data_IF_400149241329
#
_entry.id   IF_400149241329
#
_cell.length_a   1.000
_cell.length_b   1.000
_cell.length_c   1.000
_cell.angle_alpha   90.00
_cell.angle_beta   90.00
_cell.angle_gamma   90.00
#
_symmetry.space_group_name_H-M   'P 1'
#
loop_
_entity.id
_entity.type
_entity.pdbx_description
1 polymer ?
#
# COMPACT_ATOMS: atom_id res chain seq x y z
N UNK A 1 -2.16 21.24 7.53
CA UNK A 1 -3.37 21.42 7.78
C UNK A 1 -4.61 20.59 7.66
N UNK A 2 -4.66 19.38 8.03
CA UNK A 2 -6.16 18.70 7.21
C UNK A 2 -6.95 19.57 8.26
N UNK A 3 -7.90 20.72 7.50
CA UNK A 3 -9.40 20.37 8.05
C UNK A 3 -9.76 19.79 8.52
N UNK A 4 -10.08 19.73 10.15
CA UNK A 4 -11.06 18.91 10.68
C UNK A 4 -12.30 19.59 10.14
N UNK A 5 -12.84 18.70 8.72
CA UNK A 5 -14.54 19.06 8.69
C UNK A 5 -15.19 19.11 9.84
N UNK A 6 -15.86 20.57 10.24
CA UNK A 6 -16.62 20.09 11.60
C UNK A 6 -17.78 19.10 11.17
N UNK A 7 -17.62 18.27 12.57
CA UNK A 7 -18.62 17.03 12.51
C UNK A 7 -19.95 17.10 11.79
N UNK A 8 -20.23 16.64 10.61
CA UNK A 8 -21.97 17.01 10.14
C UNK A 8 -22.93 16.07 11.25
N UNK A 9 -23.17 17.11 11.91
CA UNK A 9 -24.02 16.64 13.24
C UNK A 9 -25.40 16.01 13.33
N UNK A 10 -25.23 15.33 12.27
CA UNK A 10 -26.31 14.25 11.76
C UNK A 10 -25.46 13.13 11.37
N UNK A 11 -26.33 12.20 12.48
CA UNK A 11 -25.73 10.76 12.43
C UNK A 11 -26.86 10.68 11.00
N UNK A 12 -25.95 10.41 10.00
CA UNK A 12 -27.18 9.59 9.06
C UNK A 12 -27.76 8.19 9.46
N UNK A 13 -29.35 8.83 9.16
CA UNK A 13 -30.10 7.25 9.96
C UNK A 13 -29.83 6.65 9.13
N UNK A 14 -29.66 5.13 9.71
CA UNK A 14 -29.62 3.55 9.21
C UNK A 14 -30.57 3.09 8.37
N UNK A 15 -29.55 2.63 6.97
CA UNK A 15 -30.20 2.65 5.85
C UNK A 15 -30.67 1.07 6.13
N UNK A 16 -31.92 0.46 5.21
CA UNK A 16 -32.59 -0.58 5.32
C UNK A 16 -31.82 -0.57 3.73
N UNK A 17 -30.88 -2.18 3.71
CA UNK A 17 -30.75 -2.22 2.61
C UNK A 17 -31.74 -3.17 1.88
N UNK A 18 -32.79 -4.31 2.59
CA UNK A 18 -33.94 -4.90 2.14
C UNK A 18 -35.01 -4.12 1.97
N UNK A 19 -35.45 -2.87 2.19
CA UNK A 19 -36.94 -2.40 2.63
C UNK A 19 -37.86 -2.78 1.26
N UNK A 20 -39.12 -3.52 2.10
CA UNK A 20 -39.81 -4.10 1.25
C UNK A 20 -39.52 -5.46 0.75
N UNK A 21 -38.13 -5.49 0.93
CA UNK A 21 -37.60 -7.37 0.55
C UNK A 21 -37.40 -8.32 1.45
N UNK A 22 -38.53 -8.66 3.13
CA UNK A 22 -38.25 -9.08 4.44
C UNK A 22 -37.93 -10.58 3.61
N UNK A 23 -38.07 -11.37 2.53
CA UNK A 23 -37.94 -12.57 2.86
C UNK A 23 -36.53 -12.58 2.06
N UNK A 24 -36.18 -11.40 1.02
CA UNK A 24 -34.65 -11.64 0.82
C UNK A 24 -33.82 -11.39 2.00
N UNK A 25 -34.44 -10.38 3.22
CA UNK A 25 -33.43 -9.92 4.07
C UNK A 25 -33.47 -11.23 4.87
N UNK A 26 -34.84 -12.24 5.43
CA UNK A 26 -34.68 -13.91 6.03
C UNK A 26 -33.65 -14.40 5.64
N UNK A 27 -33.12 -14.76 4.05
CA UNK A 27 -32.58 -15.31 3.28
C UNK A 27 -31.29 -15.40 3.68
N UNK A 28 -30.63 -14.00 3.51
CA UNK A 28 -29.64 -13.51 3.60
C UNK A 28 -29.15 -13.23 5.16
N UNK A 29 -29.95 -13.29 5.81
CA UNK A 29 -29.43 -13.22 7.41
C UNK A 29 -28.88 -14.49 7.84
N UNK A 30 -29.73 -15.56 7.18
CA UNK A 30 -29.67 -16.89 7.76
C UNK A 30 -28.14 -17.39 6.82
N UNK A 31 -27.83 -16.84 5.73
CA UNK A 31 -26.69 -17.08 5.30
C UNK A 31 -25.33 -16.24 5.69
N UNK A 32 -25.82 -15.50 6.36
CA UNK A 32 -24.65 -14.98 7.49
C UNK A 32 -24.72 -15.29 8.56
N UNK A 33 -25.32 -16.04 9.50
CA UNK A 33 -25.75 -17.00 10.23
C UNK A 33 -24.79 -18.13 9.59
N UNK A 34 -24.57 -19.10 8.74
CA UNK A 34 -24.66 -19.88 8.27
C UNK A 34 -22.65 -19.24 7.88
N UNK A 35 -21.82 -18.58 7.73
CA UNK A 35 -21.17 -18.09 7.45
C UNK A 35 -20.50 -18.01 9.12
N UNK A 36 -21.09 -17.52 9.71
CA UNK A 36 -20.28 -17.12 11.26
C UNK A 36 -20.19 -18.74 11.79
N UNK A 37 -21.10 -19.39 11.56
CA UNK A 37 -21.05 -21.24 11.79
C UNK A 37 -19.76 -21.42 11.28
N UNK A 38 -19.58 -21.59 10.65
CA UNK A 38 -18.36 -22.42 9.48
C UNK A 38 -16.95 -21.22 10.43
N UNK A 39 -17.03 -19.97 10.56
CA UNK A 39 -16.05 -19.70 11.37
C UNK A 39 -15.71 -19.68 12.58
N UNK A 40 -16.64 -20.65 13.18
CA UNK A 40 -16.84 -20.51 14.26
C UNK A 40 -16.31 -22.16 14.48
N UNK A 41 -15.84 -23.07 13.52
CA UNK A 41 -15.63 -24.20 13.03
C UNK A 41 -14.10 -24.09 12.40
N UNK A 42 -13.78 -23.21 11.86
CA UNK A 42 -12.52 -22.93 11.28
C UNK A 42 -11.22 -22.58 12.59
N UNK A 43 -12.09 -21.71 13.40
CA UNK A 43 -11.51 -20.44 14.52
C UNK A 43 -10.93 -22.00 15.31
N UNK A 44 -12.19 -22.71 15.42
CA UNK A 44 -12.10 -23.79 16.34
C UNK A 44 -10.72 -24.70 16.15
N UNK A 45 -10.93 -25.21 14.97
CA UNK A 45 -9.72 -26.36 14.31
C UNK A 45 -8.27 -25.59 13.93
N UNK A 46 -8.04 -23.99 14.49
CA UNK A 46 -6.86 -23.41 14.14
C UNK A 46 -6.28 -23.22 15.70
N UNK A 47 -6.88 -23.69 16.31
CA UNK A 47 -6.56 -23.86 18.17
C UNK A 47 -5.89 -22.32 18.74
N UNK A 48 -6.08 -21.57 18.04
CA UNK A 48 -5.55 -19.96 18.19
C UNK A 48 -6.74 -19.19 18.82
N UNK A 49 -6.05 -18.30 20.37
CA UNK A 49 -6.98 -17.66 21.01
C UNK A 49 -7.56 -16.31 20.27
N UNK A 50 -7.16 -16.23 19.22
CA UNK A 50 -6.95 -14.77 18.10
C UNK A 50 -6.90 -15.00 17.02
N UNK A 51 -7.82 -15.09 16.20
CA UNK A 51 -7.76 -14.62 14.61
C UNK A 51 -8.46 -13.67 13.82
N UNK A 52 -8.33 -13.31 12.67
CA UNK A 52 -8.88 -12.64 12.24
C UNK A 52 -9.78 -12.94 10.80
N UNK A 53 -10.93 -12.31 10.81
CA UNK A 53 -11.97 -12.15 9.53
C UNK A 53 -11.88 -11.26 8.83
N UNK A 54 -12.29 -11.72 7.28
CA UNK A 54 -12.60 -11.09 6.69
C UNK A 54 -14.01 -10.64 6.08
N UNK A 55 -14.46 -9.41 6.42
CA UNK A 55 -15.88 -9.24 6.23
C UNK A 55 -15.96 -8.63 5.11
N UNK A 56 -16.86 -8.65 3.74
CA UNK A 56 -17.05 -8.30 2.67
C UNK A 56 -18.23 -7.50 2.57
N UNK A 57 -18.48 -6.20 2.51
CA UNK A 57 -19.58 -5.47 2.08
C UNK A 57 -20.26 -5.16 1.00
N UNK A 58 -21.58 -5.21 0.88
CA UNK A 58 -22.36 -5.04 -0.33
C UNK A 58 -22.25 -3.56 -0.75
N UNK A 59 -21.98 -3.44 -2.10
CA UNK A 59 -21.25 -2.34 -3.26
C UNK A 59 -22.71 -0.94 -2.94
N UNK A 60 -23.54 -1.37 -1.97
CA UNK A 60 -24.75 -0.75 -1.61
C UNK A 60 -24.26 0.06 -0.16
N UNK A 61 -23.15 -0.60 0.26
CA UNK A 61 -22.81 -0.14 2.05
C UNK A 61 -21.54 0.19 2.24
N UNK A 62 -20.40 0.34 0.51
CA UNK A 62 -19.30 1.11 0.98
C UNK A 62 -18.76 2.14 1.54
N UNK A 63 -20.21 3.07 1.58
CA UNK A 63 -19.83 4.37 2.67
C UNK A 63 -19.42 4.12 4.12
N UNK A 64 -18.23 5.26 4.48
CA UNK A 64 -17.86 4.58 6.13
C UNK A 64 -19.43 5.13 7.26
N UNK A 65 -20.46 5.43 6.97
CA UNK A 65 -21.48 5.38 7.82
C UNK A 65 -22.22 4.23 7.69
N UNK A 66 -21.88 3.37 7.00
CA UNK A 66 -22.43 2.11 6.52
C UNK A 66 -21.63 1.01 7.21
N UNK A 67 -20.48 1.47 7.88
CA UNK A 67 -19.53 -0.24 8.38
C UNK A 67 -20.61 -0.68 9.60
N UNK A 68 -20.31 -1.71 9.55
CA UNK A 68 -20.91 -2.52 11.19
C UNK A 68 -20.42 -2.41 11.96
N UNK A 69 -19.85 -1.27 12.67
CA UNK A 69 -19.18 -1.27 13.40
C UNK A 69 -19.42 -0.95 14.93
N UNK A 70 -20.97 -0.74 14.82
CA UNK A 70 -21.93 -0.25 16.12
C UNK A 70 -22.57 -1.33 17.11
N UNK A 71 -22.53 -2.36 16.38
CA UNK A 71 -23.54 -3.57 16.97
C UNK A 71 -22.90 -4.90 16.15
N UNK A 72 -22.51 -5.10 15.00
CA UNK A 72 -21.96 -6.44 14.26
C UNK A 72 -20.81 -6.70 15.10
N UNK A 73 -19.64 -5.14 15.30
CA UNK A 73 -18.45 -5.65 15.12
C UNK A 73 -17.94 -3.63 16.03
N UNK A 74 -18.79 -3.79 17.34
CA UNK A 74 -18.69 -2.40 17.98
C UNK A 74 -17.54 -2.69 18.75
N UNK A 75 -16.42 -1.28 18.33
CA UNK A 75 -14.99 -0.99 17.96
C UNK A 75 -14.34 -1.18 19.37
N UNK A 76 -15.42 -1.12 20.68
CA UNK A 76 -14.91 -1.41 22.40
C UNK A 76 -15.02 -2.55 22.45
N UNK A 77 -15.29 -3.81 21.84
CA UNK A 77 -15.23 -4.95 21.92
C UNK A 77 -14.46 -6.04 20.92
N UNK A 78 -14.80 -5.54 18.58
CA UNK A 78 -14.47 -6.14 18.47
C UNK A 78 -13.17 -5.15 17.59
N UNK A 79 -11.84 -5.04 17.41
CA UNK A 79 -11.01 -4.21 16.90
C UNK A 79 -11.45 -4.17 15.25
N UNK A 80 -11.61 -3.66 14.41
CA UNK A 80 -11.43 -3.11 13.12
C UNK A 80 -9.39 -2.92 12.70
N UNK A 81 -9.08 -3.93 12.33
CA UNK A 81 -7.28 -4.06 12.34
C UNK A 81 -6.88 -4.00 10.50
N UNK A 82 -8.26 -2.77 9.72
CA UNK A 82 -7.85 -2.87 8.52
C UNK A 82 -8.67 -2.93 7.35
N UNK A 83 -8.66 -2.10 6.38
CA UNK A 83 -9.32 -2.61 4.96
C UNK A 83 -7.96 -3.87 4.52
N UNK A 84 -9.40 -4.35 2.90
CA UNK A 84 -8.62 -5.26 2.10
C UNK A 84 -8.42 -4.41 0.74
N UNK A 85 -9.66 -4.57 0.01
CA UNK A 85 -9.98 -3.97 -0.98
C UNK A 85 -11.25 -2.80 -0.90
N UNK A 86 -11.97 -2.15 -2.19
CA UNK A 86 -13.24 -1.30 -1.47
C UNK A 86 -14.06 -2.27 -1.34
N UNK A 87 -14.77 -2.37 0.06
CA UNK A 87 -15.43 -2.61 0.62
C UNK A 87 -15.12 -3.60 1.28
N UNK A 88 -13.97 -3.91 1.55
CA UNK A 88 -13.77 -4.77 2.70
C UNK A 88 -12.73 -4.47 4.11
N UNK A 89 -12.92 -5.40 4.92
CA UNK A 89 -12.82 -4.62 6.38
C UNK A 89 -12.45 -6.03 6.91
N UNK A 90 -10.96 -6.04 7.83
CA UNK A 90 -10.46 -7.31 8.78
C UNK A 90 -11.03 -6.75 10.01
N UNK A 91 -11.21 -7.87 10.72
CA UNK A 91 -11.72 -7.39 12.10
C UNK A 91 -10.91 -8.86 13.30
N UNK A 92 -10.49 -8.09 14.39
CA UNK A 92 -9.71 -9.04 15.37
C UNK A 92 -10.85 -9.62 16.09
N UNK A 93 -10.85 -11.41 16.07
CA UNK A 93 -12.31 -12.19 16.32
C UNK A 93 -11.59 -13.30 17.57
N UNK A 94 -11.95 -13.10 18.80
CA UNK A 94 -11.86 -14.22 19.88
C UNK A 94 -12.76 -14.95 19.89
N UNK A 95 -13.20 -16.08 20.83
CA UNK A 95 -14.85 -17.00 20.92
C UNK A 95 -15.77 -16.38 21.22
N UNK A 96 -15.06 -15.49 22.50
CA UNK A 96 -15.93 -14.43 23.62
C UNK A 96 -16.86 -13.76 22.89
N UNK A 97 -16.46 -12.89 21.07
CA UNK A 97 -17.07 -11.87 20.21
C UNK A 97 -17.72 -12.59 19.19
N UNK A 98 -17.18 -13.55 18.42
CA UNK A 98 -17.84 -14.59 17.56
C UNK A 98 -19.41 -14.91 18.10
N UNK A 99 -19.75 -15.55 19.30
CA UNK A 99 -20.83 -15.44 20.17
C UNK A 99 -21.65 -14.19 20.00
N UNK A 100 -21.27 -13.08 20.17
CA UNK A 100 -21.74 -11.69 20.26
C UNK A 100 -22.39 -11.16 19.04
N UNK A 101 -21.17 -11.68 17.60
CA UNK A 101 -21.65 -11.23 16.57
C UNK A 101 -23.05 -11.99 16.08
N UNK A 102 -23.32 -13.61 16.19
CA UNK A 102 -24.03 -14.06 15.88
C UNK A 102 -25.56 -13.68 17.12
N UNK A 103 -25.38 -13.46 18.16
CA UNK A 103 -26.53 -12.69 19.11
C UNK A 103 -26.84 -11.57 18.17
N UNK A 104 -26.00 -10.36 17.45
CA UNK A 104 -26.40 -9.48 16.66
C UNK A 104 -26.88 -9.66 15.71
N UNK A 105 -26.73 -10.85 15.14
CA UNK A 105 -27.21 -10.71 13.61
C UNK A 105 -28.59 -11.57 13.77
N UNK A 106 -28.77 -12.22 15.08
CA UNK A 106 -30.23 -12.58 15.19
C UNK A 106 -31.14 -11.75 16.01
N UNK A 107 -30.24 -10.75 16.71
CA UNK A 107 -31.32 -9.45 17.05
C UNK A 107 -31.92 -8.70 16.19
N UNK A 108 -31.46 -8.84 14.67
CA UNK A 108 -31.86 -7.56 13.54
C UNK A 108 -33.41 -8.74 13.15
N UNK A 109 -34.19 -7.30 13.39
CA UNK A 109 -35.54 -7.26 12.90
C UNK A 109 -35.85 -8.12 11.47
N UNK A 110 -36.42 -9.28 11.86
CA UNK A 110 -36.95 -10.02 9.62
C UNK A 110 -37.79 -9.38 8.92
N UNK A 111 -38.68 -7.95 9.58
CA UNK A 111 -39.61 -7.21 8.26
C UNK A 111 -39.45 -5.57 8.25
N UNK A 112 -39.48 -5.07 7.27
CA UNK A 112 -39.18 -3.56 7.26
C UNK A 112 -39.85 -2.82 8.03
N UNK A 113 -39.61 -1.95 8.98
CA UNK A 113 -40.25 -1.11 9.92
C UNK A 113 -40.05 -0.03 9.06
N UNK A 114 -41.85 0.41 9.44
CA UNK A 114 -42.03 1.60 8.19
C UNK A 114 -42.52 2.68 9.50
N UNK A 115 -42.11 3.56 8.96
CA UNK A 115 -42.74 5.23 9.50
C UNK A 115 -43.08 6.36 8.63
N UNK A 116 -44.02 7.14 9.13
CA UNK A 116 -43.91 7.88 8.31
C UNK A 116 -43.66 9.80 8.78
N UNK A 117 -42.87 10.30 7.78
CA UNK A 117 -42.32 11.58 7.63
C UNK A 117 -42.92 12.11 7.82
N UNK A 118 -42.11 13.37 8.59
CA UNK A 118 -42.91 14.94 8.42
C UNK A 118 -44.01 15.30 7.45
N UNK A 119 -43.52 14.84 6.05
CA UNK A 119 -44.11 15.27 4.70
C UNK A 119 -45.05 14.07 4.27
N UNK A 120 -45.65 12.93 5.04
CA UNK A 120 -46.68 11.98 4.97
C UNK A 120 -46.18 11.35 4.08
N UNK A 121 -44.72 11.07 3.90
CA UNK A 121 -44.00 10.08 2.91
C UNK A 121 -43.89 8.75 4.12
N UNK A 122 -44.38 7.44 3.38
CA UNK A 122 -43.95 6.48 4.00
C UNK A 122 -42.20 6.08 3.45
N UNK A 123 -41.49 5.57 4.88
CA UNK A 123 -39.84 5.27 4.70
C UNK A 123 -39.57 4.65 5.44
N UNK A 124 -38.94 3.90 5.10
CA UNK A 124 -38.16 2.37 6.29
C UNK A 124 -37.31 3.32 7.67
N UNK A 125 -37.63 2.38 8.50
CA UNK A 125 -36.68 3.06 9.89
C UNK A 125 -35.99 1.67 10.46
N UNK A 126 -35.37 1.02 9.82
CA UNK A 126 -34.33 -0.17 10.17
C UNK A 126 -33.64 -0.03 11.50
N UNK A 127 -33.53 -1.01 12.56
CA UNK A 127 -32.55 -0.87 13.41
C UNK A 127 -31.57 -0.87 13.05
N UNK A 128 -30.44 -0.73 14.12
CA UNK A 128 -28.93 -0.65 13.52
C UNK A 128 -28.75 -2.20 13.39
N UNK A 129 -29.40 -3.13 14.04
CA UNK A 129 -28.47 -4.30 13.36
C UNK A 129 -29.18 -4.68 12.03
N UNK A 130 -30.63 -4.21 11.70
CA UNK A 130 -30.88 -4.84 10.32
C UNK A 130 -30.38 -4.20 9.55
N UNK A 131 -30.14 -2.83 9.70
CA UNK A 131 -29.07 -2.16 8.82
C UNK A 131 -27.68 -2.60 8.68
N UNK A 132 -26.74 -2.88 9.73
CA UNK A 132 -25.66 -3.40 9.68
C UNK A 132 -25.87 -4.84 9.03
N UNK A 133 -26.46 -5.75 9.48
CA UNK A 133 -26.45 -7.18 8.44
C UNK A 133 -27.05 -6.94 7.40
N UNK A 134 -27.74 -6.06 6.77
CA UNK A 134 -27.94 -5.91 5.52
C UNK A 134 -26.93 -5.22 4.37
N UNK A 135 -26.06 -4.90 5.27
CA UNK A 135 -24.49 -4.48 4.16
C UNK A 135 -23.82 -5.13 4.84
N UNK A 136 -23.76 -6.27 5.16
CA UNK A 136 -22.63 -7.26 4.43
C UNK A 136 -22.76 -8.16 3.80
N UNK A 137 -22.40 -8.93 2.69
CA UNK A 137 -22.21 -9.56 2.02
C UNK A 137 -21.61 -10.80 2.17
N UNK A 138 -20.74 -11.11 2.92
CA UNK A 138 -19.81 -12.10 3.51
C UNK A 138 -19.28 -12.09 4.58
N UNK A 139 -19.19 -12.88 5.78
CA UNK A 139 -18.07 -13.61 7.19
C UNK A 139 -17.13 -14.28 6.87
N UNK A 140 -16.16 -14.63 6.69
CA UNK A 140 -15.12 -15.79 6.83
C UNK A 140 -13.77 -15.58 7.55
N UNK A 141 -12.97 -16.47 7.55
CA UNK A 141 -11.91 -16.26 8.05
C UNK A 141 -10.71 -15.65 7.50
N UNK A 142 -9.91 -14.90 7.67
CA UNK A 142 -8.94 -14.86 6.86
C UNK A 142 -7.87 -16.25 6.25
N UNK A 143 -7.44 -16.36 5.43
CA UNK A 143 -6.59 -17.70 4.94
C UNK A 143 -5.78 -17.45 4.01
N UNK A 144 -5.16 -18.55 4.11
CA UNK A 144 -4.17 -18.94 3.26
C UNK A 144 -3.97 -18.36 1.74
N UNK A 145 -4.89 -18.53 0.89
CA UNK A 145 -5.08 -17.74 -0.11
C UNK A 145 -5.23 -16.15 -0.86
N UNK A 146 -5.46 -15.33 1.06
CA UNK A 146 -5.79 -14.19 1.26
C UNK A 146 -4.37 -13.45 1.35
N UNK A 147 -3.53 -14.15 1.74
CA UNK A 147 -1.58 -14.02 2.25
C UNK A 147 -0.82 -13.77 1.12
N UNK A 148 -1.23 -14.99 -0.20
CA UNK A 148 -0.13 -14.52 -1.29
C UNK A 148 -0.99 -15.19 -2.29
N UNK A 149 -0.63 -15.23 -3.75
CA UNK A 149 -1.15 -15.15 -4.74
C UNK A 149 0.39 -15.90 -5.61
N UNK A 150 0.99 -16.39 -5.03
CA UNK A 150 2.38 -17.14 -6.11
C UNK A 150 3.06 -18.45 -5.09
N UNK A 151 3.57 -19.31 -5.28
CA UNK A 151 4.28 -20.12 -5.15
C UNK A 151 5.34 -20.14 -4.85
N UNK A 152 6.29 -21.00 -4.21
CA UNK A 152 7.45 -20.66 -3.61
C UNK A 152 8.39 -20.98 -4.91
N UNK A 153 8.29 -21.39 -5.84
CA UNK A 153 8.77 -21.35 -7.57
C UNK A 153 8.80 -20.23 -7.78
N UNK A 154 7.74 -19.46 -8.11
CA UNK A 154 7.72 -18.39 -8.19
C UNK A 154 8.20 -17.29 -7.52
N UNK A 155 8.27 -17.06 -6.52
CA UNK A 155 9.10 -16.44 -5.06
C UNK A 155 10.41 -16.46 -5.27
N UNK A 156 10.60 -17.69 -5.59
CA UNK A 156 12.99 -18.07 -5.83
C UNK A 156 13.19 -17.37 -7.12
N UNK A 157 12.29 -17.83 -8.24
CA UNK A 157 12.67 -16.71 -9.44
C UNK A 157 12.78 -15.35 -9.18
N UNK A 158 11.29 -14.82 -8.31
CA UNK A 158 11.22 -13.40 -8.27
C UNK A 158 12.71 -12.92 -7.80
N UNK A 159 13.11 -13.48 -6.91
CA UNK A 159 13.74 -12.61 -5.26
C UNK A 159 14.86 -13.48 -5.85
N UNK A 160 15.16 -13.85 -7.03
CA UNK A 160 17.22 -14.09 -7.47
C UNK A 160 17.52 -13.49 -8.38
N UNK A 161 16.23 -11.72 -8.88
CA UNK A 161 16.77 -10.70 -8.48
C UNK A 161 17.49 -10.03 -7.99
N UNK A 162 19.05 -9.28 -8.07
CA UNK A 162 19.49 -8.86 -6.79
C UNK A 162 18.58 -7.44 -5.94
N UNK A 163 17.98 -6.81 -6.99
CA UNK A 163 17.09 -5.69 -7.02
C UNK A 163 16.41 -5.99 -6.10
N UNK A 164 15.49 -6.72 -5.98
CA UNK A 164 14.59 -7.59 -4.71
C UNK A 164 15.20 -7.49 -3.18
N UNK A 165 16.71 -7.80 -3.04
CA UNK A 165 17.26 -7.63 -1.85
C UNK A 165 17.04 -9.22 -1.41
N UNK A 166 16.43 -10.04 -1.84
CA UNK A 166 15.78 -11.49 -1.72
C UNK A 166 14.96 -11.69 -0.69
N UNK A 167 14.31 -10.58 -0.24
CA UNK A 167 13.35 -10.56 0.95
C UNK A 167 12.18 -10.58 0.72
N UNK A 168 11.27 -11.54 1.57
CA UNK A 168 9.96 -11.37 1.48
C UNK A 168 9.66 -10.54 2.70
N UNK A 169 8.78 -9.37 1.89
CA UNK A 169 8.11 -8.84 2.97
C UNK A 169 6.11 -9.03 3.34
N UNK A 170 6.49 -9.40 4.81
CA UNK A 170 5.80 -10.27 5.65
C UNK A 170 4.37 -9.04 6.24
N UNK A 171 3.95 -8.67 6.11
CA UNK A 171 2.98 -7.85 6.54
C UNK A 171 2.30 -8.63 7.70
N UNK A 172 2.16 -7.46 8.48
CA UNK A 172 1.56 -8.48 10.04
C UNK A 172 -0.13 -7.51 10.50
N UNK A 173 -1.07 -7.97 10.84
CA UNK A 173 -2.26 -7.30 11.27
C UNK A 173 -1.85 -6.24 12.82
N UNK A 174 -0.91 -6.58 13.71
CA UNK A 174 -1.00 -5.59 14.52
C UNK A 174 0.88 -5.54 15.34
N UNK A 175 0.92 -4.10 15.26
CA UNK A 175 2.22 -4.05 15.51
C UNK A 175 2.28 -4.13 17.08
N UNK A 176 3.62 -4.22 17.74
CA UNK A 176 4.24 -3.80 19.21
C UNK A 176 3.36 -2.42 19.62
N UNK A 177 3.40 -1.37 18.90
CA UNK A 177 2.92 -0.61 19.36
C UNK A 177 1.25 -0.34 19.27
N UNK A 178 0.67 -1.07 18.71
CA UNK A 178 -0.51 -1.21 18.75
C UNK A 178 -1.07 -2.13 20.13
N UNK A 179 -0.46 -3.06 19.68
CA UNK A 179 0.02 -4.24 21.32
C UNK A 179 -0.54 -2.79 22.57
N UNK A 180 0.75 -1.98 22.93
CA UNK A 180 1.04 -1.22 24.16
C UNK A 180 -0.24 -0.32 24.26
N UNK A 181 -1.00 0.30 23.07
CA UNK A 181 -2.12 1.27 23.34
C UNK A 181 -3.49 0.36 23.51
N UNK A 182 -3.16 -1.23 23.59
CA UNK A 182 -5.04 -1.51 23.92
C UNK A 182 -4.81 -1.10 25.46
N UNK A 183 -5.91 -1.02 25.71
CA UNK A 183 -6.89 -0.65 27.16
C UNK A 183 -6.96 -2.19 27.93
N UNK A 184 -7.65 -3.11 27.31
CA UNK A 184 -7.55 -4.60 28.01
C UNK A 184 -5.95 -4.99 27.80
N UNK A 185 -5.39 -4.98 29.24
CA UNK A 185 -4.25 -5.53 29.87
C UNK A 185 -4.82 -7.17 29.04
N UNK A 186 -5.20 -8.22 29.40
CA UNK A 186 -5.58 -9.53 28.65
C UNK A 186 -5.46 -9.59 27.45
N UNK A 187 -6.30 -8.67 26.69
CA UNK A 187 -6.28 -8.48 24.99
C UNK A 187 -4.67 -8.86 24.45
N UNK A 188 -4.07 -7.53 25.79
CA UNK A 188 -2.70 -7.41 25.25
C UNK A 188 -1.98 -7.86 25.34
N UNK A 189 -1.69 -8.87 26.34
CA UNK A 189 -1.28 -10.35 26.49
C UNK A 189 -1.11 -11.32 25.90
N UNK A 190 -2.64 -11.56 25.23
CA UNK A 190 -2.70 -12.31 24.49
C UNK A 190 -2.30 -12.15 23.10
N UNK A 191 -2.53 -10.83 22.67
CA UNK A 191 -1.71 -10.32 21.31
C UNK A 191 -0.04 -10.57 21.36
N UNK A 192 0.48 -10.04 22.37
CA UNK A 192 1.92 -9.96 22.73
C UNK A 192 2.06 -11.13 22.60
N UNK A 193 1.58 -12.46 22.91
CA UNK A 193 2.14 -13.77 23.33
C UNK A 193 2.00 -14.21 21.68
N UNK A 194 1.06 -14.01 21.13
CA UNK A 194 1.00 -14.78 19.56
C UNK A 194 1.92 -13.99 18.61
N UNK A 195 2.53 -12.28 18.57
CA UNK A 195 3.25 -12.07 17.98
C UNK A 195 4.54 -12.36 18.46
N UNK A 196 5.00 -12.74 19.58
CA UNK A 196 6.35 -13.43 20.17
C UNK A 196 6.19 -15.06 19.08
N UNK A 197 5.30 -15.40 19.86
CA UNK A 197 5.25 -17.14 18.97
C UNK A 197 4.88 -17.16 17.02
N UNK A 198 4.52 -16.25 16.54
CA UNK A 198 5.05 -15.63 15.14
C UNK A 198 6.47 -15.59 15.06
N UNK A 199 7.26 -14.98 15.64
CA UNK A 199 8.84 -14.52 15.87
C UNK A 199 9.39 -15.34 15.98
N UNK A 200 9.20 -16.88 17.27
CA UNK A 200 9.85 -17.58 17.45
C UNK A 200 9.63 -18.82 16.87
N UNK A 201 8.65 -19.34 16.20
CA UNK A 201 8.14 -20.13 15.15
C UNK A 201 9.16 -19.79 13.66
N UNK A 202 9.05 -18.85 13.46
CA UNK A 202 9.92 -18.79 12.28
C UNK A 202 11.18 -18.58 12.40
N UNK A 203 11.81 -18.75 13.80
CA UNK A 203 13.01 -18.38 14.00
C UNK A 203 13.41 -20.41 14.22
N UNK A 204 12.38 -21.08 14.81
CA UNK A 204 12.67 -22.67 14.78
C UNK A 204 12.36 -23.42 13.90
N UNK A 205 12.34 -22.86 12.75
CA UNK A 205 12.40 -23.35 11.19
C UNK A 205 14.01 -23.93 11.33
N UNK A 206 14.37 -24.86 11.06
CA UNK A 206 15.16 -25.47 10.44
C UNK A 206 16.14 -25.21 9.10
N UNK A 207 15.92 -23.70 8.87
CA UNK A 207 16.37 -23.05 7.99
C UNK A 207 17.34 -22.03 8.01
N UNK A 208 18.53 -21.47 7.30
CA UNK A 208 18.82 -20.54 7.91
C UNK A 208 18.29 -18.99 7.62
N UNK A 209 17.98 -18.36 8.02
CA UNK A 209 16.88 -16.96 7.73
C UNK A 209 17.48 -15.83 8.32
N UNK A 210 17.23 -14.86 8.13
CA UNK A 210 17.34 -13.59 8.63
C UNK A 210 15.79 -12.51 9.16
N UNK A 211 15.88 -12.58 10.20
CA UNK A 211 14.09 -11.74 10.18
C UNK A 211 14.43 -9.98 10.99
N UNK A 212 14.19 -9.26 10.07
CA UNK A 212 14.38 -7.80 10.37
C UNK A 212 12.29 -6.98 10.78
N UNK A 213 12.35 -6.17 12.09
CA UNK A 213 10.80 -6.12 12.11
C UNK A 213 11.37 -4.34 11.72
N UNK A 214 10.24 -4.12 11.26
CA UNK A 214 10.08 -2.63 10.06
C UNK A 214 9.24 -2.05 10.50
N UNK A 215 8.52 -2.10 11.89
CA UNK A 215 7.59 -1.55 12.11
C UNK A 215 7.98 -0.15 12.97
N UNK A 216 9.02 0.09 13.48
CA UNK A 216 9.81 1.01 14.52
C UNK A 216 9.87 2.28 13.26
N UNK A 217 10.01 1.87 11.88
CA UNK A 217 9.99 2.79 10.75
C UNK A 217 8.96 3.02 9.85
N UNK A 218 8.12 2.63 9.20
CA UNK A 218 6.97 2.40 8.77
C UNK A 218 5.62 1.82 9.50
N UNK A 219 4.73 3.08 9.83
CA UNK A 219 4.10 3.12 10.92
C UNK A 219 2.58 2.72 10.10
N UNK A 220 2.46 2.93 8.76
CA UNK A 220 1.39 2.56 8.11
C UNK A 220 1.12 1.20 7.51
N UNK A 221 2.05 1.09 7.73
CA UNK A 221 2.10 -0.29 6.77
C UNK A 221 3.14 -1.16 7.85
N UNK A 222 2.88 -1.85 8.80
CA UNK A 222 3.78 -2.37 9.63
C UNK A 222 4.12 -4.25 8.83
N UNK A 223 5.32 -4.20 8.45
CA UNK A 223 5.93 -5.33 8.03
C UNK A 223 6.94 -6.00 8.95
N UNK A 224 7.52 -6.95 8.16
CA UNK A 224 8.39 -7.89 8.67
C UNK A 224 9.39 -8.04 7.57
N UNK A 225 10.79 -7.88 7.01
CA UNK A 225 11.66 -8.68 6.06
C UNK A 225 12.27 -9.82 6.53
N UNK A 226 11.81 -11.32 5.48
CA UNK A 226 12.38 -12.26 5.96
C UNK A 226 12.96 -12.94 4.06
N UNK A 227 14.43 -13.12 4.86
CA UNK A 227 15.14 -13.74 3.83
C UNK A 227 16.05 -15.02 4.29
N UNK A 228 15.46 -15.81 3.33
CA UNK A 228 16.29 -17.39 3.31
C UNK A 228 17.81 -17.23 2.83
N UNK A 229 18.49 -17.36 4.07
CA UNK A 229 20.06 -17.74 3.72
C UNK A 229 20.59 -18.77 3.05
N UNK A 230 21.93 -19.05 2.29
CA UNK A 230 22.59 -20.01 2.32
C UNK A 230 23.09 -21.16 3.09
N UNK A 231 23.11 -20.33 3.95
CA UNK A 231 23.76 -20.17 5.55
C UNK A 231 23.53 -19.63 6.56
N UNK A 232 23.82 -19.92 8.02
CA UNK A 232 23.64 -18.82 9.32
C UNK A 232 24.65 -17.61 9.09
N UNK A 233 25.67 -18.01 8.58
CA UNK A 233 26.70 -16.93 7.92
C UNK A 233 26.89 -15.89 7.08
N UNK A 234 26.26 -16.36 5.52
CA UNK A 234 25.69 -15.64 4.64
C UNK A 234 24.78 -15.17 4.14
N UNK A 235 24.87 -13.86 3.84
CA UNK A 235 23.51 -13.08 3.67
C UNK A 235 23.15 -13.38 2.23
N UNK A 236 23.79 -14.52 1.22
CA UNK A 236 23.10 -14.80 -0.26
C UNK A 236 22.08 -15.61 0.36
N UNK A 237 21.05 -15.42 -0.45
CA UNK A 237 19.63 -15.83 -0.94
C UNK A 237 19.78 -17.64 -1.13
N UNK A 238 19.35 -18.36 -0.44
CA UNK A 238 19.16 -19.51 -0.71
C UNK A 238 18.26 -19.73 -1.99
N UNK A 239 18.34 -20.53 -3.07
CA UNK A 239 17.34 -20.80 -3.95
C UNK A 239 16.60 -22.49 -4.05
N UNK A 240 16.93 -22.83 -2.77
CA UNK A 240 15.96 -24.16 -2.45
C UNK A 240 14.53 -24.18 -2.62
N UNK A 241 13.76 -24.32 -3.42
CA UNK A 241 12.47 -24.39 -3.41
C UNK A 241 11.30 -24.65 -2.58
N UNK A 242 12.31 -26.11 -1.97
CA UNK A 242 11.78 -26.54 -1.01
C UNK A 242 11.68 -25.99 0.25
N UNK A 243 12.80 -25.59 0.71
CA UNK A 243 12.87 -24.29 2.09
C UNK A 243 11.51 -23.00 1.56
N UNK A 244 11.88 -22.18 0.64
CA UNK A 244 11.05 -21.46 1.01
C UNK A 244 9.61 -22.22 1.27
N UNK A 245 9.32 -23.53 0.10
CA UNK A 245 7.83 -23.60 0.64
C UNK A 245 7.72 -24.21 2.04
N UNK A 246 8.71 -24.21 3.07
CA UNK A 246 8.45 -24.61 4.65
C UNK A 246 8.22 -23.48 4.93
N UNK A 247 9.07 -22.55 4.72
CA UNK A 247 8.50 -21.06 5.21
C UNK A 247 7.38 -20.55 5.05
N UNK A 248 6.93 -20.82 3.83
CA UNK A 248 5.63 -19.88 3.31
C UNK A 248 4.47 -20.76 3.49
N UNK A 249 4.62 -22.04 4.07
CA UNK A 249 3.53 -22.86 4.43
C UNK A 249 3.59 -22.73 6.43
N UNK A 250 4.65 -22.14 6.54
CA UNK A 250 4.79 -21.89 7.93
C UNK A 250 3.74 -20.75 7.63
N UNK A 251 4.40 -19.59 7.48
CA UNK A 251 3.75 -18.16 7.27
C UNK A 251 1.94 -18.45 6.67
N UNK A 252 1.42 -19.27 5.73
CA UNK A 252 0.23 -19.76 5.24
C UNK A 252 -0.56 -19.69 6.53
N UNK A 253 -0.10 -20.24 7.55
CA UNK A 253 -1.07 -21.15 8.48
C UNK A 253 -0.92 -19.82 10.07
N UNK A 254 -0.30 -18.91 9.67
CA UNK A 254 -0.42 -17.82 10.92
C UNK A 254 -1.00 -16.82 10.99
N UNK A 255 -2.38 -16.83 11.89
CA UNK A 255 -3.12 -16.06 11.65
C UNK A 255 -2.77 -14.40 12.13
N UNK A 256 -1.62 -13.93 12.37
CA UNK A 256 -1.06 -12.68 12.51
C UNK A 256 -0.49 -12.43 11.24
N UNK A 257 -0.20 -12.92 10.14
CA UNK A 257 0.04 -12.54 8.74
C UNK A 257 -0.72 -12.06 8.16
N UNK A 258 -0.95 -10.80 7.70
CA UNK A 258 -2.26 -10.48 7.38
C UNK A 258 -1.78 -10.47 5.09
N UNK A 259 -0.61 -10.47 5.26
CA UNK A 259 -0.10 -10.61 3.34
C UNK A 259 1.24 -10.67 3.48
N UNK A 260 1.62 -11.93 2.39
CA UNK A 260 3.15 -12.12 2.01
C UNK A 260 3.15 -11.31 0.43
N UNK A 261 4.28 -10.73 0.81
CA UNK A 261 3.99 -10.01 -0.84
C UNK A 261 5.97 -10.13 -1.03
N UNK A 262 5.91 -10.08 -2.17
CA UNK A 262 7.57 -10.49 -2.95
C UNK A 262 7.37 -8.82 -3.78
N UNK A 263 8.69 -8.15 -2.95
CA UNK A 263 9.35 -6.64 -3.07
C UNK A 263 8.97 -5.84 -4.78
N UNK A 264 8.69 -5.07 -5.10
CA UNK A 264 8.65 -4.64 -6.16
C UNK A 264 10.05 -3.83 -6.60
N UNK A 265 10.56 -4.31 -7.96
CA UNK A 265 11.79 -3.47 -8.87
C UNK A 265 11.60 -2.17 -9.11
N UNK A 266 12.14 -1.53 -8.75
CA UNK A 266 12.75 -0.15 -9.12
C UNK A 266 13.70 -0.17 -10.34
N UNK A 267 12.85 0.26 -11.32
CA UNK A 267 13.70 0.63 -12.53
C UNK A 267 13.84 1.91 -12.95
N UNK A 268 15.07 2.57 -13.58
CA UNK A 268 15.18 3.65 -14.74
C UNK A 268 14.28 3.23 -15.42
N UNK A 269 13.72 4.37 -15.93
CA UNK A 269 13.38 4.64 -17.50
C UNK A 269 14.51 4.91 -18.66
N UNK A 270 14.29 4.14 -19.64
CA UNK A 270 15.36 4.62 -20.42
C UNK A 270 15.00 5.57 -22.06
N UNK A 271 15.65 6.56 -21.79
CA UNK A 271 15.19 7.53 -23.08
C UNK A 271 15.78 7.11 -23.89
N UNK A 272 14.97 7.17 -24.97
CA UNK A 272 15.51 7.01 -26.60
C UNK A 272 15.87 8.17 -26.94
N UNK A 273 17.63 8.22 -26.77
CA UNK A 273 18.17 9.84 -27.02
C UNK A 273 18.49 9.82 -28.53
N UNK A 274 17.71 10.40 -29.24
CA UNK A 274 18.31 10.87 -30.21
C UNK A 274 18.87 11.92 -30.61
N UNK A 275 20.66 11.96 -30.54
CA UNK A 275 21.06 13.48 -30.44
C UNK A 275 20.36 14.22 -32.15
N UNK A 276 20.19 15.21 -31.69
CA UNK A 276 19.66 16.02 -33.02
C UNK A 276 20.78 16.92 -33.02
N UNK A 277 21.79 16.94 -32.63
CA UNK A 277 22.81 17.79 -33.15
C UNK A 277 22.71 19.34 -33.38
N UNK A 278 21.32 19.52 -33.49
CA UNK A 278 21.05 21.15 -33.18
C UNK A 278 21.55 21.49 -31.79
N UNK A 279 22.32 22.96 -31.89
CA UNK A 279 22.73 23.80 -31.00
C UNK A 279 21.17 24.36 -30.53
N UNK A 280 21.11 24.52 -29.32
CA UNK A 280 20.06 25.44 -28.70
C UNK A 280 20.57 25.99 -27.71
N UNK A 281 20.14 27.24 -28.06
CA UNK A 281 20.13 28.47 -27.33
C UNK A 281 19.33 28.48 -26.20
N UNK A 282 19.66 27.78 -24.89
CA UNK A 282 18.75 27.74 -23.66
C UNK A 282 18.90 29.14 -22.96
N UNK A 283 17.65 29.29 -22.32
CA UNK A 283 17.14 30.44 -21.89
C UNK A 283 18.21 30.42 -20.30
N UNK A 284 18.35 31.50 -19.52
CA UNK A 284 19.41 31.27 -18.12
C UNK A 284 18.19 32.07 -17.32
N UNK A 285 18.41 31.71 -15.88
CA UNK A 285 17.17 32.17 -15.09
C UNK A 285 17.56 33.60 -15.09
N UNK A 286 16.32 34.88 -15.03
CA UNK A 286 16.06 35.86 -14.83
C UNK A 286 17.18 36.27 -13.82
N UNK A 287 17.70 37.24 -13.24
CA UNK A 287 18.52 37.56 -11.89
C UNK A 287 17.46 38.33 -11.09
N UNK A 288 17.28 37.78 -9.85
CA UNK A 288 15.72 38.23 -8.72
C UNK A 288 14.69 37.66 -9.14
N UNK A 289 14.63 36.61 -10.39
CA UNK A 289 13.62 35.91 -10.39
C UNK A 289 12.72 34.97 -9.04
N UNK A 290 12.18 35.37 -8.43
CA UNK A 290 11.61 34.01 -8.20
C UNK A 290 10.96 32.65 -8.43
N UNK A 291 11.62 31.83 -8.90
CA UNK A 291 11.17 30.33 -9.36
C UNK A 291 10.86 29.15 -8.62
N UNK A 292 10.07 28.50 -8.64
CA UNK A 292 9.58 27.09 -7.66
C UNK A 292 10.55 26.58 -7.94
N UNK A 293 10.36 25.27 -7.11
CA UNK A 293 11.70 24.28 -7.09
C UNK A 293 11.43 23.25 -7.12
N UNK A 294 11.33 22.30 -8.40
CA UNK A 294 10.84 21.11 -8.66
C UNK A 294 12.19 19.59 -8.39
N UNK A 295 11.82 18.68 -7.28
CA UNK A 295 12.78 17.52 -7.15
C UNK A 295 12.74 16.74 -8.54
N UNK A 296 13.77 16.56 -8.94
CA UNK A 296 13.87 15.47 -10.09
C UNK A 296 14.58 13.47 -9.25
N UNK A 297 13.54 12.95 -8.77
CA UNK A 297 14.43 11.73 -8.69
C UNK A 297 14.35 10.59 -9.51
N UNK A 298 15.84 10.43 -9.64
CA UNK A 298 16.01 9.69 -11.25
C UNK A 298 17.70 9.33 -11.08
N UNK A 299 18.31 8.82 -12.32
CA UNK A 299 19.76 8.70 -12.23
C UNK A 299 20.59 9.95 -11.75
N UNK A 300 20.10 10.75 -11.69
CA UNK A 300 20.83 11.68 -11.75
C UNK A 300 20.25 12.81 -13.07
N UNK A 301 21.02 14.13 -12.95
CA UNK A 301 20.72 15.44 -13.30
C UNK A 301 22.36 16.02 -14.03
N UNK A 302 22.90 16.24 -14.98
CA UNK A 302 23.97 16.83 -15.68
C UNK A 302 23.85 18.51 -14.84
N UNK A 303 25.63 18.76 -14.30
CA UNK A 303 25.75 19.84 -13.50
C UNK A 303 26.17 20.60 -14.77
N UNK A 304 26.68 19.74 -15.90
CA UNK A 304 27.07 20.73 -16.63
C UNK A 304 26.23 21.01 -18.18
N UNK A 305 26.48 22.13 -18.83
CA UNK A 305 25.47 22.32 -19.98
C UNK A 305 24.44 22.93 -19.86
N UNK A 306 23.49 22.92 -20.14
CA UNK A 306 22.11 24.00 -19.90
C UNK A 306 21.46 24.21 -18.89
N UNK A 307 21.21 23.22 -18.39
CA UNK A 307 20.79 22.56 -17.16
C UNK A 307 21.41 23.46 -16.06
N UNK A 308 22.99 23.38 -16.17
CA UNK A 308 23.71 24.15 -15.42
C UNK A 308 22.69 25.33 -14.20
N UNK A 309 22.55 26.33 -15.00
CA UNK A 309 22.15 27.56 -14.38
C UNK A 309 20.75 27.22 -13.33
N UNK A 310 20.06 26.15 -13.81
CA UNK A 310 18.92 25.87 -13.49
C UNK A 310 18.82 25.15 -11.88
N UNK A 311 20.21 24.55 -11.93
CA UNK A 311 20.76 23.53 -10.56
C UNK A 311 20.49 24.58 -9.40
N UNK A 312 19.71 24.36 -7.93
CA UNK A 312 19.94 24.46 -7.33
C UNK A 312 20.42 23.90 -6.01
N UNK A 313 20.81 22.40 -6.21
CA UNK A 313 21.18 21.10 -5.53
C UNK A 313 21.31 19.77 -6.09
N UNK A 314 22.16 19.12 -5.25
CA UNK A 314 21.91 17.96 -5.63
C UNK A 314 22.02 16.63 -4.80
N UNK A 315 21.40 15.54 -4.23
CA UNK A 315 22.02 14.47 -3.66
C UNK A 315 23.70 14.58 -3.68
N UNK A 316 24.19 13.77 -2.47
CA UNK A 316 25.43 13.38 -3.21
C UNK A 316 25.78 11.39 -2.34
N UNK A 317 24.50 11.05 -2.09
CA UNK A 317 24.33 9.62 -2.15
C UNK A 317 24.77 8.86 -3.05
N UNK A 318 25.06 8.85 -4.38
CA UNK A 318 25.73 8.23 -5.60
C UNK A 318 27.05 8.75 -5.61
N UNK A 319 28.23 8.54 -5.68
CA UNK A 319 28.82 8.47 -6.32
C UNK A 319 28.76 8.92 -8.46
N UNK A 320 29.16 9.87 -8.61
CA UNK A 320 28.79 10.47 -9.75
C UNK A 320 29.49 9.44 -11.07
N UNK A 321 30.31 8.23 -10.74
CA UNK A 321 30.92 7.21 -11.64
C UNK A 321 29.34 6.25 -11.44
N UNK A 322 28.64 6.20 -10.72
CA UNK A 322 27.79 5.08 -10.43
C UNK A 322 26.34 5.89 -11.59
N UNK A 323 26.34 6.89 -11.67
CA UNK A 323 25.20 7.59 -11.81
C UNK A 323 25.17 7.24 -13.52
N UNK A 324 23.37 7.28 -14.18
CA UNK A 324 23.64 7.70 -15.35
C UNK A 324 22.66 8.50 -15.72
N UNK A 325 23.08 10.27 -15.83
CA UNK A 325 22.90 11.11 -15.93
C UNK A 325 21.89 11.58 -17.47
N UNK A 326 21.70 10.81 -18.40
CA UNK A 326 21.16 10.57 -19.61
C UNK A 326 19.28 11.44 -19.40
N UNK A 327 18.97 9.94 -18.43
CA UNK A 327 17.32 10.18 -18.29
C UNK A 327 17.20 11.15 -17.64
N UNK A 328 17.76 11.42 -16.51
CA UNK A 328 17.05 12.16 -15.18
C UNK A 328 17.95 13.60 -15.98
N UNK A 329 19.05 14.18 -16.56
CA UNK A 329 18.53 15.16 -17.31
C UNK A 329 17.89 15.65 -18.76
N UNK A 330 17.66 14.53 -19.11
CA UNK A 330 16.48 15.17 -19.69
C UNK A 330 15.00 15.37 -19.25
N UNK A 331 14.41 14.63 -18.17
CA UNK A 331 13.68 14.89 -17.54
C UNK A 331 13.67 16.28 -16.94
N UNK A 332 14.97 16.76 -16.05
CA UNK A 332 15.41 18.07 -15.91
C UNK A 332 14.95 18.98 -16.77
N UNK A 333 15.36 18.82 -18.13
CA UNK A 333 15.37 19.68 -19.56
C UNK A 333 13.77 19.61 -19.88
N UNK A 334 13.22 18.86 -19.74
CA UNK A 334 11.23 18.75 -19.69
C UNK A 334 10.82 19.39 -18.99
N UNK A 335 11.18 19.45 -17.16
CA UNK A 335 10.72 20.20 -16.28
C UNK A 335 10.65 21.90 -16.27
N UNK A 336 12.70 21.99 -16.56
CA UNK A 336 12.99 23.14 -16.53
C UNK A 336 12.52 24.13 -17.19
N UNK A 337 12.86 23.39 -18.51
CA UNK A 337 12.48 24.80 -19.71
C UNK A 337 12.31 23.94 -21.12
N UNK A 338 11.53 22.94 -20.65
CA UNK A 338 10.88 22.08 -21.45
C UNK A 338 10.10 23.37 -22.97
N UNK A 339 9.39 23.90 -22.72
CA UNK A 339 8.67 25.05 -23.43
C UNK A 339 9.82 25.38 -24.81
N UNK A 340 10.78 25.94 -24.63
CA UNK A 340 11.76 26.81 -25.33
C UNK A 340 12.47 25.19 -25.94
N UNK A 341 12.98 24.18 -25.32
CA UNK A 341 13.36 23.00 -26.07
C UNK A 341 12.64 22.77 -26.64
N UNK A 342 10.93 22.40 -26.99
CA UNK A 342 10.03 21.89 -27.66
C UNK A 342 9.21 22.72 -28.40
N UNK A 343 9.36 23.94 -28.33
CA UNK A 343 8.98 25.08 -29.27
C UNK A 343 7.24 24.35 -28.67
N UNK A 344 6.86 24.31 -28.13
CA UNK A 344 4.99 23.31 -27.69
C UNK A 344 4.23 24.33 -27.07
N UNK A 345 3.10 24.92 -27.65
CA UNK A 345 2.33 25.25 -27.28
C UNK A 345 1.84 24.57 -25.46
N UNK A 346 1.48 23.33 -25.87
CA UNK A 346 1.16 22.68 -24.45
C UNK A 346 2.10 22.66 -23.61
N UNK A 347 3.51 22.99 -23.87
CA UNK A 347 4.39 23.04 -22.52
C UNK A 347 4.25 24.56 -21.37
N UNK A 348 3.84 24.82 -20.75
CA UNK A 348 3.66 26.74 -20.45
C UNK A 348 5.48 26.73 -20.13
N UNK A 349 5.07 28.47 -20.15
CA UNK A 349 6.48 29.16 -20.64
C UNK A 349 6.99 29.42 -19.36
N UNK A 350 6.63 28.60 -17.89
CA UNK A 350 6.89 29.53 -16.72
C UNK A 350 8.33 28.05 -16.60
N UNK A 351 9.42 28.63 -16.18
CA UNK A 351 10.30 27.85 -16.08
C UNK A 351 10.17 27.18 -14.32
N UNK A 352 11.17 26.17 -14.22
CA UNK A 352 11.25 26.05 -12.85
C UNK A 352 13.13 25.72 -12.78
N UNK A 353 13.34 26.35 -11.11
CA UNK A 353 15.08 25.43 -11.12
C UNK A 353 14.77 23.95 -10.25
N UNK A 354 15.49 22.83 -10.49
CA UNK A 354 15.74 21.70 -9.97
C UNK A 354 16.63 21.71 -9.01
N UNK A 355 15.92 20.61 -7.91
CA UNK A 355 17.02 20.24 -7.25
C UNK A 355 16.80 18.27 -7.44
N UNK A 356 18.58 18.04 -8.01
CA UNK A 356 18.62 16.33 -8.06
C UNK A 356 18.80 15.81 -7.06
N UNK A 357 17.55 14.53 -7.20
CA UNK A 357 17.82 13.47 -6.37
C UNK A 357 18.35 12.16 -7.37
N UNK A 358 19.61 12.14 -7.55
CA UNK A 358 20.19 11.02 -8.11
C UNK A 358 20.46 10.14 -7.77
N UNK A 359 19.22 9.32 -7.46
CA UNK A 359 18.92 8.10 -6.11
C UNK A 359 19.04 6.42 -6.87
N UNK A 360 18.73 6.70 -7.86
CA UNK A 360 19.00 5.27 -8.90
C UNK A 360 20.10 5.21 -9.74
N UNK A 361 20.67 3.76 -9.39
CA UNK A 361 22.42 3.97 -10.43
C UNK A 361 22.11 3.01 -11.24
N UNK A 362 23.21 3.34 -12.04
CA UNK A 362 23.98 2.78 -13.77
C UNK A 362 22.91 1.56 -13.63
N UNK A 363 23.14 0.31 -13.01
CA UNK A 363 22.83 -0.97 -13.63
C UNK A 363 22.36 -1.55 -11.79
N UNK A 364 21.55 -2.95 -12.12
CA UNK A 364 21.25 -3.59 -10.87
C UNK A 364 21.93 -4.30 -10.03
N UNK A 365 22.88 -4.32 -10.45
CA UNK A 365 24.20 -4.88 -9.44
C UNK A 365 24.54 -4.09 -8.64
N UNK A 366 25.02 -2.70 -9.15
CA UNK A 366 25.08 -1.07 -8.46
C UNK A 366 24.00 -0.93 -7.61
N UNK A 367 22.76 -1.45 -7.74
CA UNK A 367 21.33 -1.37 -6.88
C UNK A 367 21.76 -1.87 -6.29
N UNK A 368 21.83 -3.44 -5.83
CA UNK A 368 21.75 -4.45 -4.73
C UNK A 368 22.99 -4.31 -4.33
N UNK A 369 24.06 -3.20 -4.50
CA UNK A 369 24.98 -2.79 -3.84
C UNK A 369 24.89 -1.77 -2.97
N UNK A 370 24.18 -0.68 -3.35
CA UNK A 370 23.68 0.15 -2.74
C UNK A 370 22.51 0.65 -1.69
N UNK A 371 21.51 -1.13 -2.20
CA UNK A 371 19.93 -0.89 -1.53
C UNK A 371 20.13 -2.63 -1.25
N UNK A 372 20.65 -2.72 -0.65
CA UNK A 372 20.54 -4.43 0.25
C UNK A 372 19.19 -4.92 0.38
N UNK A 373 18.05 -4.17 0.90
CA UNK A 373 17.04 -4.48 0.82
C UNK A 373 16.01 -4.15 -0.28
N UNK A 374 16.91 -3.98 -1.00
CA UNK A 374 15.84 -3.43 -2.46
C UNK A 374 15.09 -2.28 -2.44
N UNK A 375 14.01 -2.05 -2.44
CA UNK A 375 13.05 -1.07 -2.52
C UNK A 375 13.00 -0.14 -1.26
N UNK A 376 13.18 -1.01 -0.12
CA UNK A 376 12.85 -0.17 1.13
C UNK A 376 14.41 0.37 1.41
N UNK A 377 15.19 0.06 1.33
CA UNK A 377 16.75 0.73 1.58
C UNK A 377 16.26 2.26 0.62
N UNK A 378 16.05 2.01 -0.74
CA UNK A 378 15.80 3.46 -1.50
C UNK A 378 15.05 4.06 -1.07
N UNK A 379 13.69 3.65 -0.42
CA UNK A 379 12.70 4.61 0.37
C UNK A 379 13.14 5.04 1.71
N UNK A 380 14.08 4.45 2.13
CA UNK A 380 14.99 5.10 3.67
C UNK A 380 15.99 6.30 3.19
N UNK A 381 16.35 6.00 2.03
CA UNK A 381 17.11 6.57 1.49
C UNK A 381 16.63 8.24 0.97
N UNK A 382 15.42 7.60 0.00
CA UNK A 382 14.71 8.84 -0.46
C UNK A 382 13.96 9.60 0.69
N UNK A 383 13.59 9.38 2.02
CA UNK A 383 13.14 9.67 2.97
C UNK A 383 14.60 10.87 3.75
N UNK A 384 15.27 10.27 3.30
CA UNK A 384 16.86 10.87 4.50
C UNK A 384 17.16 12.03 3.21
N UNK A 385 17.54 12.08 1.82
CA UNK A 385 17.94 12.87 1.22
C UNK A 385 16.37 14.02 1.19
N UNK A 386 15.42 13.96 1.05
CA UNK A 386 14.00 14.94 0.91
C UNK A 386 14.55 15.78 1.96
N UNK A 387 15.23 15.71 3.25
CA UNK A 387 15.54 16.84 3.86
C UNK A 387 15.98 17.92 3.63
N UNK A 388 17.15 17.87 2.69
CA UNK A 388 18.06 18.68 2.14
C UNK A 388 17.60 19.62 1.28
N UNK A 389 16.61 18.77 0.47
CA UNK A 389 15.84 19.32 -0.85
C UNK A 389 14.89 20.19 -0.30
N UNK A 390 14.09 20.13 0.49
CA UNK A 390 13.31 20.61 1.23
C UNK A 390 13.74 21.27 1.68
N UNK A 391 15.19 22.07 2.63
CA UNK A 391 15.75 22.95 2.46
C UNK A 391 16.12 24.23 1.73
N UNK A 392 16.19 23.88 0.35
CA UNK A 392 16.16 24.58 -1.42
C UNK A 392 14.79 24.75 -1.34
N UNK A 393 13.74 24.75 -0.84
CA UNK A 393 12.29 25.13 -0.87
C UNK A 393 11.37 24.18 -2.26
N UNK A 394 12.06 22.87 -2.08
CA UNK A 394 11.55 22.04 -2.54
C UNK A 394 10.54 21.45 -2.23
N UNK A 395 9.10 21.26 -2.62
CA UNK A 395 8.31 20.56 -2.14
C UNK A 395 7.33 20.04 -3.14
N UNK A 396 7.87 19.52 -4.08
CA UNK A 396 7.06 18.98 -5.58
C UNK A 396 8.39 17.84 -6.19
N UNK A 397 8.32 16.62 -6.38
CA UNK A 397 9.16 15.44 -6.51
C UNK A 397 8.53 14.99 -7.81
N UNK A 398 9.25 15.45 -9.04
CA UNK A 398 9.18 13.88 -10.44
C UNK A 398 9.98 12.71 -9.80
N UNK A 399 9.28 12.00 -9.91
CA UNK A 399 10.05 10.49 -9.71
C UNK A 399 9.62 9.29 -10.84
N UNK A 400 10.62 9.76 -11.99
CA UNK A 400 10.28 9.55 -13.48
C UNK A 400 10.84 8.10 -13.26
N UNK A 401 10.65 7.38 -12.31
CA UNK A 401 11.27 5.76 -12.55
C UNK A 401 9.81 4.58 -12.35
N UNK A 402 10.15 3.95 -12.65
CA UNK A 402 9.45 2.63 -12.72
C UNK A 402 9.29 1.88 -12.04
N UNK A 403 7.97 0.52 -11.66
CA UNK A 403 7.70 -0.27 -11.05
C UNK A 403 7.62 -1.69 -11.28
N UNK A 404 8.03 -2.81 -11.40
CA UNK A 404 8.13 -4.13 -12.24
C UNK A 404 6.83 -4.42 -11.54
N UNK A 405 5.95 -4.07 -11.32
CA UNK A 405 4.52 -4.56 -10.71
C UNK A 405 3.28 -3.65 -11.08
N UNK A 406 2.65 -4.96 -11.64
CA UNK A 406 1.45 -4.75 -11.99
C UNK A 406 0.54 -3.91 -10.64
N UNK A 407 -0.12 -2.72 -11.34
CA UNK A 407 -0.74 -2.14 -10.09
C UNK A 407 -2.41 -2.72 -10.30
N UNK A 408 -2.63 -3.48 -8.95
CA UNK A 408 -4.08 -4.22 -8.75
C UNK A 408 -5.13 -3.51 -8.47
N UNK A 409 -6.49 -2.82 -9.62
CA UNK A 409 -7.47 -2.02 -9.65
C UNK A 409 -8.01 -1.83 -7.83
N UNK A 410 -8.18 -2.70 -7.00
CA UNK A 410 -8.64 -3.20 -5.74
C UNK A 410 -7.34 -2.91 -4.63
N UNK A 411 -6.25 -3.07 -4.70
CA UNK A 411 -5.70 -3.17 -4.00
C UNK A 411 -5.01 -1.97 -3.29
N UNK A 412 -4.18 -1.62 -2.55
CA UNK A 412 -3.59 -0.60 -1.98
C UNK A 412 -2.12 -1.14 -1.58
N UNK A 413 -1.23 -1.12 -2.46
CA UNK A 413 0.24 -1.40 -2.51
C UNK A 413 0.80 -1.17 -0.97
N UNK A 414 2.11 -2.05 -0.43
CA UNK A 414 2.93 -1.63 0.64
C UNK A 414 3.83 -0.43 -0.12
N UNK A 415 4.19 -0.21 -1.17
CA UNK A 415 5.15 0.45 -1.92
C UNK A 415 4.25 2.18 -1.91
N UNK A 416 3.05 1.88 -2.14
CA UNK A 416 2.52 3.28 -2.54
C UNK A 416 2.10 3.90 -0.86
N UNK A 417 1.79 2.68 0.06
CA UNK A 417 1.91 3.13 1.85
C UNK A 417 2.80 4.09 1.80
N UNK A 418 4.27 3.35 1.77
CA UNK A 418 5.43 3.72 2.60
C UNK A 418 5.49 5.22 1.68
N UNK A 419 5.48 5.15 0.47
CA UNK A 419 5.67 6.69 -0.54
C UNK A 419 4.20 7.79 0.27
N UNK A 420 3.15 7.49 0.36
CA UNK A 420 2.51 8.53 1.08
C UNK A 420 2.77 8.61 2.42
N UNK A 421 3.42 7.69 2.95
CA UNK A 421 4.29 7.77 4.59
C UNK A 421 5.31 8.86 4.55
N UNK A 422 5.73 8.90 3.73
CA UNK A 422 7.25 9.82 3.29
C UNK A 422 6.43 11.55 2.85
N UNK A 423 5.48 11.20 1.66
CA UNK A 423 4.90 12.38 1.59
C UNK A 423 4.33 12.95 2.77
N UNK A 424 3.45 12.54 3.48
CA UNK A 424 3.12 13.35 4.69
C UNK A 424 3.70 13.94 5.55
N UNK A 425 5.29 13.13 6.27
CA UNK A 425 6.03 13.19 6.97
C UNK A 425 6.88 13.86 6.53
N UNK A 426 6.92 14.38 5.13
CA UNK A 426 7.88 15.45 5.07
C UNK A 426 6.99 16.70 4.68
N UNK A 427 5.51 16.43 4.00
CA UNK A 427 4.82 17.66 3.23
C UNK A 427 4.84 17.64 2.26
N UNK A 428 5.26 16.70 1.09
CA UNK A 428 5.60 17.35 -0.04
C UNK A 428 4.61 16.35 -0.79
N UNK A 429 4.62 16.30 -2.20
CA UNK A 429 3.60 15.82 -3.65
C UNK A 429 4.63 14.72 -4.17
N UNK A 430 4.46 13.77 -4.73
CA UNK A 430 5.55 12.94 -5.34
C UNK A 430 4.48 13.14 -7.04
N UNK A 431 4.92 13.55 -7.58
CA UNK A 431 4.46 12.83 -9.30
C UNK A 431 5.10 11.70 -9.98
N UNK A 432 4.16 10.56 -9.69
CA UNK A 432 4.62 9.29 -10.59
C UNK A 432 4.26 9.09 -11.66
N UNK A 433 5.06 8.07 -12.61
CA UNK A 433 4.19 7.87 -13.97
C UNK A 433 3.73 6.93 -13.72
N UNK A 434 2.59 6.47 -15.18
CA UNK A 434 1.63 5.57 -14.80
C UNK A 434 2.18 4.55 -15.29
N UNK A 435 3.59 4.14 -15.64
CA UNK A 435 4.04 3.10 -16.60
C UNK A 435 4.40 3.06 -18.27
N UNK A 436 5.05 2.73 -18.38
CA UNK A 436 5.79 2.95 -20.18
C UNK A 436 4.83 1.22 -20.23
N UNK A 437 4.52 1.65 -21.72
CA UNK A 437 3.98 0.42 -22.18
C UNK A 437 4.92 -0.46 -23.46
N UNK A 438 4.88 -1.49 -22.97
CA UNK A 438 6.07 -2.46 -23.69
C UNK A 438 5.60 -2.36 -25.53
N UNK A 439 6.93 -1.85 -26.56
CA UNK A 439 6.41 -1.80 -27.37
C UNK A 439 5.69 -2.99 -27.88
N UNK A 440 5.72 -3.79 -27.45
CA UNK A 440 4.69 -5.40 -27.69
C UNK A 440 3.58 -5.15 -27.74
N UNK A 441 2.93 -4.40 -26.79
CA UNK A 441 1.66 -3.79 -26.36
C UNK A 441 1.15 -2.87 -27.00
N UNK A 442 0.27 -2.55 -28.63
CA UNK A 442 0.22 -2.06 -29.25
C UNK A 442 -1.56 -1.53 -28.92
N UNK A 443 -1.31 -0.26 -28.51
CA UNK A 443 -2.95 0.51 -28.34
C UNK A 443 -3.80 0.44 -29.62
N UNK A 444 -4.77 0.33 -29.14
CA UNK A 444 -5.99 1.20 -30.42
C UNK A 444 -5.48 1.94 -30.27
N UNK A 445 -6.17 3.16 -31.23
CA UNK A 445 -5.86 4.27 -31.81
C UNK A 445 -6.90 5.33 -30.73
N UNK A 446 -6.38 6.36 -29.97
CA UNK A 446 -7.08 6.82 -29.40
C UNK A 446 -7.72 8.26 -29.40
N UNK A 447 -9.25 8.48 -28.61
CA UNK A 447 -10.10 7.82 -28.00
C UNK A 447 -10.42 6.21 -28.15
N UNK A 448 -10.40 5.58 -27.57
CA UNK A 448 -10.87 4.38 -28.28
C UNK A 448 -12.08 3.57 -27.35
N UNK A 449 -12.81 4.40 -26.43
CA UNK A 449 -14.01 3.60 -24.95
C UNK A 449 -13.14 3.65 -23.53
N UNK A 450 -13.66 3.00 -22.80
CA UNK A 450 -13.04 3.07 -21.43
C UNK A 450 -11.84 2.20 -21.07
N UNK A 451 -11.35 1.39 -22.28
CA UNK A 451 -10.33 0.30 -22.29
C UNK A 451 -8.88 1.23 -22.78
N UNK A 452 -8.75 2.32 -22.92
CA UNK A 452 -7.50 3.37 -22.76
C UNK A 452 -7.15 4.06 -21.59
N UNK A 453 -7.42 3.58 -20.27
CA UNK A 453 -7.00 3.94 -19.03
C UNK A 453 -5.89 2.79 -18.98
N UNK A 454 -4.75 3.41 -18.54
CA UNK A 454 -3.51 2.59 -18.26
C UNK A 454 -3.87 1.87 -16.85
#
# INVERSE_FOLDING_TARGET
NYVQLADPGSFGSSKDFYAGMDEGFRRHKQKLLDDVIKVQSDFSLSGRPINYAHITLSSAAWAKSHRPVKKLFPEDKIKEVGGGAIGEMFVELTAENLNEVTNSINKSEDNTTWIIDDNGNRKPRPSRERSEVGGISEIRLHNPTDRRNFSARQAVDWLSNPSTGGMYLVQIFITKKAISRRQNIQQAQRLSTEYQRLLTGIKSLAIPLTIEEMEDKWESAPFLLVKINTDYSQASLDRNVAIHHELLSFLDAEPLVRRIVLPPIINKSQALMHPSGVKIDAPEPNEGADYPVVGVVDTGVSSAGILSPWLVGSSEFLDAELQDLSHGTFIGGLISIGNTLNSNEYVQESACKIYDLGLHPTNEATYADNYPKGFVDFLEQLDTELVDAKLSGTRIFNMSLSVTKRVEDDSYSLFAAMIDEISDKHDVIFVLPSGNLDDRIKRGSWPSGDDNVL
#
